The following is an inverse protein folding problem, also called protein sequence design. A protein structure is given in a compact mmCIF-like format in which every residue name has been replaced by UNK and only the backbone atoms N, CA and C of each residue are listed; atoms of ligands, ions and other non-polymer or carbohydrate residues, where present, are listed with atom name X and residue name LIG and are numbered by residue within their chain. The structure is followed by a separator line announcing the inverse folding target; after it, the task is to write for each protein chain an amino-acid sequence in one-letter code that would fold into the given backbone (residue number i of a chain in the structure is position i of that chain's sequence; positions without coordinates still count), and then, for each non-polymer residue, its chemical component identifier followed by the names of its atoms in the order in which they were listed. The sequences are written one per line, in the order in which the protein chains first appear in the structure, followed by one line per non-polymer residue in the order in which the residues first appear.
data_IF_864867711465
#
_entry.id   IF_864867711465
#
_cell.length_a   1.000
_cell.length_b   1.000
_cell.length_c   1.000
_cell.angle_alpha   90.00
_cell.angle_beta   90.00
_cell.angle_gamma   90.00
#
_symmetry.space_group_name_H-M   'P 1'
#
loop_
_entity.id
_entity.type
_entity.pdbx_description
1 polymer ?
#
# COMPACT_ATOMS: atom_id res chain seq x y z
N UNK A 1 -16.41 8.69 2.04
CA UNK A 1 -17.32 8.67 0.96
C UNK A 1 -18.05 10.03 1.07
N UNK A 2 -18.35 11.04 2.45
CA UNK A 2 -19.36 12.04 2.59
C UNK A 2 -18.52 13.40 1.76
N UNK A 3 -16.97 13.18 2.01
CA UNK A 3 -16.13 14.36 1.01
C UNK A 3 -16.14 13.72 -0.47
N UNK A 4 -16.71 12.71 -0.98
CA UNK A 4 -17.06 12.70 -2.72
C UNK A 4 -18.02 13.41 -3.19
N UNK A 5 -19.25 12.62 -2.22
CA UNK A 5 -20.48 13.19 -2.31
C UNK A 5 -20.82 15.10 -2.22
N UNK A 6 -20.24 15.45 -1.19
CA UNK A 6 -19.96 16.69 -1.12
C UNK A 6 -18.90 17.25 -2.60
N UNK A 7 -17.73 17.13 -2.66
CA UNK A 7 -17.20 17.32 -4.36
C UNK A 7 -18.01 17.54 -5.13
N UNK A 8 -19.03 16.30 -5.60
CA UNK A 8 -20.19 16.15 -6.81
C UNK A 8 -21.38 17.12 -6.67
N UNK A 9 -21.68 17.39 -5.37
CA UNK A 9 -22.45 17.90 -5.20
C UNK A 9 -21.91 20.18 -5.68
N UNK A 10 -20.78 20.07 -5.11
CA UNK A 10 -20.16 21.31 -5.00
C UNK A 10 -19.74 21.56 -6.79
N UNK A 11 -19.38 21.05 -7.25
CA UNK A 11 -18.95 20.83 -8.90
C UNK A 11 -20.12 20.85 -10.04
N UNK A 12 -21.65 21.13 -9.29
CA UNK A 12 -22.59 21.49 -10.68
C UNK A 12 -22.05 22.37 -11.96
N UNK A 13 -22.10 21.64 -13.04
CA UNK A 13 -21.85 22.39 -14.31
C UNK A 13 -20.23 22.67 -14.26
N UNK A 14 -19.44 21.88 -13.54
CA UNK A 14 -18.11 21.88 -14.23
C UNK A 14 -17.45 20.07 -14.56
N UNK A 15 -16.51 19.79 -15.62
CA UNK A 15 -15.92 18.84 -16.17
C UNK A 15 -15.05 18.15 -15.21
N UNK A 16 -15.42 17.12 -14.10
CA UNK A 16 -14.92 16.07 -13.15
C UNK A 16 -14.53 15.16 -14.06
N UNK A 17 -13.34 14.82 -13.32
CA UNK A 17 -12.70 13.14 -13.95
C UNK A 17 -13.23 12.56 -12.03
N UNK A 18 -14.33 11.46 -12.85
CA UNK A 18 -14.45 10.72 -11.72
C UNK A 18 -13.28 9.51 -11.46
N UNK A 19 -12.81 8.84 -12.32
CA UNK A 19 -11.86 8.15 -12.38
C UNK A 19 -10.82 8.71 -11.40
N UNK A 20 -10.33 9.80 -11.53
CA UNK A 20 -8.80 10.08 -10.11
C UNK A 20 -9.80 10.05 -8.89
N UNK A 21 -10.99 10.60 -9.02
CA UNK A 21 -11.84 11.04 -7.60
C UNK A 21 -12.34 9.30 -7.01
N UNK A 22 -12.47 8.36 -7.54
CA UNK A 22 -12.24 7.05 -7.45
C UNK A 22 -11.28 6.30 -7.06
N UNK A 23 -10.07 6.34 -7.75
CA UNK A 23 -8.83 6.15 -7.47
C UNK A 23 -8.20 6.39 -5.86
N UNK A 24 -8.66 8.08 -6.15
CA UNK A 24 -8.32 8.79 -4.65
C UNK A 24 -9.00 7.86 -3.28
N UNK A 25 -10.15 7.67 -3.66
CA UNK A 25 -11.30 7.03 -3.06
C UNK A 25 -10.87 5.75 -2.29
N UNK A 26 -10.50 4.97 -2.96
CA UNK A 26 -10.46 3.62 -2.82
C UNK A 26 -9.21 3.47 -1.81
N UNK A 27 -7.79 4.26 -2.66
CA UNK A 27 -7.00 4.16 -1.76
C UNK A 27 -6.62 4.66 -0.83
N UNK A 28 -7.56 5.47 -0.57
CA UNK A 28 -7.50 6.43 0.97
C UNK A 28 -8.28 5.27 2.02
N UNK A 29 -9.66 4.15 1.13
CA UNK A 29 -9.80 3.74 2.44
C UNK A 29 -8.33 2.64 2.00
N UNK A 30 -8.15 1.75 1.36
CA UNK A 30 -7.00 1.06 1.88
C UNK A 30 -5.94 1.50 2.60
N UNK A 31 -5.34 2.16 2.51
CA UNK A 31 -4.21 3.14 3.36
C UNK A 31 -4.88 2.95 4.52
N UNK A 32 -5.75 4.10 4.96
CA UNK A 32 -6.23 4.00 6.05
C UNK A 32 -6.37 2.62 7.08
N UNK A 33 -7.78 1.61 6.50
CA UNK A 33 -7.48 0.31 7.04
C UNK A 33 -6.21 -0.55 7.13
N UNK A 34 -5.58 -0.55 6.07
CA UNK A 34 -4.16 -1.40 6.01
C UNK A 34 -2.70 -0.46 6.85
N UNK A 35 -2.60 0.78 7.12
CA UNK A 35 -1.97 1.66 7.37
C UNK A 35 -1.76 2.41 8.13
N UNK A 36 -2.94 2.69 8.76
CA UNK A 36 -3.71 4.06 9.76
C UNK A 36 -3.65 4.94 9.01
N UNK A 37 -2.73 5.37 7.62
CA UNK A 37 -2.74 6.41 7.07
C UNK A 37 -3.35 7.01 5.62
N UNK A 38 -4.17 8.20 5.81
CA UNK A 38 -4.80 9.12 5.01
C UNK A 38 -3.73 8.60 3.45
N UNK A 39 -4.32 8.48 1.91
CA UNK A 39 -3.87 8.41 0.99
C UNK A 39 -3.01 9.88 0.42
N UNK A 40 -3.12 11.12 1.22
CA UNK A 40 -3.03 12.14 0.96
C UNK A 40 -1.43 12.53 1.07
N UNK A 41 -0.71 11.79 1.92
CA UNK A 41 1.06 11.96 1.72
C UNK A 41 1.20 11.12 0.52
N UNK A 42 1.94 12.71 -0.08
CA UNK A 42 2.25 12.47 -1.55
C UNK A 42 3.52 11.75 -2.02
N UNK A 43 4.06 11.18 -0.85
CA UNK A 43 5.43 9.99 -1.29
C UNK A 43 4.09 8.27 -1.85
N UNK A 44 3.34 8.52 -0.45
CA UNK A 44 2.31 7.32 -0.81
C UNK A 44 1.40 7.36 -2.26
N UNK A 45 1.01 8.52 -1.90
CA UNK A 45 0.26 9.01 -3.47
C UNK A 45 1.44 8.39 -4.71
N UNK A 46 2.21 8.82 -4.81
CA UNK A 46 3.33 8.84 -6.07
C UNK A 46 3.70 7.52 -6.24
N UNK A 47 4.18 6.85 -5.14
CA UNK A 47 4.48 5.17 -5.08
C UNK A 47 3.06 4.71 -5.57
N UNK A 48 2.17 4.19 -5.28
CA UNK A 48 0.64 4.00 -5.59
C UNK A 48 0.30 4.18 -7.00
N UNK A 49 0.95 5.01 -7.19
CA UNK A 49 0.59 5.79 -8.74
C UNK A 49 1.44 5.15 -9.42
N UNK A 50 2.93 4.67 -9.43
CA UNK A 50 3.63 3.86 -10.19
C UNK A 50 3.87 2.70 -9.93
N UNK A 51 3.11 2.15 -8.76
CA UNK A 51 2.27 0.71 -8.54
C UNK A 51 1.56 0.20 -9.87
N UNK A 52 -0.08 1.17 -9.43
CA UNK A 52 -0.60 1.02 -10.76
C UNK A 52 -0.38 1.10 -11.94
N UNK A 53 0.29 2.09 -12.51
CA UNK A 53 1.38 1.70 -13.89
C UNK A 53 1.94 0.39 -14.05
N UNK A 54 2.87 0.26 -13.50
CA UNK A 54 3.65 -0.88 -13.73
C UNK A 54 2.68 -2.42 -13.31
N UNK A 55 1.66 -2.27 -12.87
CA UNK A 55 0.79 -3.17 -12.39
C UNK A 55 -0.01 -3.30 -13.87
N UNK A 56 -0.77 -2.06 -14.58
CA UNK A 56 -1.04 -2.31 -15.58
C UNK A 56 -0.53 -2.34 -17.09
N UNK A 57 0.69 -2.56 -16.96
CA UNK A 57 1.47 -2.21 -18.05
C UNK A 57 1.74 -4.21 -18.10
N UNK A 58 1.17 -4.48 -19.15
CA UNK A 58 1.32 -5.98 -19.55
C UNK A 58 2.75 -6.26 -20.05
N UNK A 59 2.76 -7.19 -19.91
CA UNK A 59 4.35 -8.02 -20.07
C UNK A 59 4.12 -8.54 -21.19
N UNK A 60 5.19 -8.17 -22.42
CA UNK A 60 4.70 -8.95 -23.28
C UNK A 60 5.46 -10.32 -23.17
N UNK A 61 6.86 -10.93 -22.59
CA UNK A 61 7.01 -11.99 -22.27
C UNK A 61 6.22 -12.63 -21.67
N UNK A 62 5.49 -12.36 -21.09
CA UNK A 62 3.92 -13.46 -20.26
C UNK A 62 3.42 -14.05 -21.67
N UNK A 63 2.94 -13.23 -22.86
CA UNK A 63 2.09 -13.45 -23.76
C UNK A 63 2.90 -14.25 -24.41
N UNK A 64 4.21 -13.56 -25.41
CA UNK A 64 4.69 -14.06 -26.16
C UNK A 64 6.35 -14.23 -25.62
N UNK A 65 6.48 -15.92 -25.01
CA UNK A 65 7.99 -16.08 -24.54
C UNK A 65 9.39 -15.77 -25.58
N UNK A 66 9.15 -15.34 -26.75
CA UNK A 66 10.25 -15.03 -27.27
C UNK A 66 10.36 -13.51 -27.39
N UNK A 67 9.60 -12.88 -26.79
CA UNK A 67 9.62 -11.46 -26.91
C UNK A 67 10.04 -11.09 -25.91
N UNK A 68 10.08 -11.71 -24.67
CA UNK A 68 10.53 -11.47 -23.37
C UNK A 68 11.95 -10.43 -23.21
N UNK A 69 12.61 -10.47 -24.12
CA UNK A 69 13.81 -9.06 -24.31
C UNK A 69 13.13 -8.34 -24.05
N UNK A 70 11.47 -7.81 -24.65
CA UNK A 70 10.79 -6.63 -25.08
C UNK A 70 10.71 -5.98 -23.64
N UNK A 71 10.17 -6.88 -22.43
CA UNK A 71 10.06 -6.35 -21.26
C UNK A 71 11.34 -6.20 -20.55
N UNK A 72 12.71 -6.94 -20.91
CA UNK A 72 14.03 -5.87 -20.83
C UNK A 72 14.46 -4.58 -21.14
N UNK A 73 14.29 -4.41 -22.37
CA UNK A 73 14.35 -3.46 -22.96
C UNK A 73 13.55 -2.18 -22.88
N UNK A 74 12.20 -2.25 -22.28
CA UNK A 74 11.69 -1.64 -21.56
C UNK A 74 11.94 -1.09 -20.11
N UNK A 75 13.06 -1.61 -20.02
CA UNK A 75 13.30 -1.66 -18.26
C UNK A 75 12.24 -1.41 -17.60
N UNK A 76 11.48 -2.32 -17.13
CA UNK A 76 10.60 -2.85 -16.84
C UNK A 76 10.80 -3.62 -15.29
N UNK A 77 11.66 -4.28 -15.81
CA UNK A 77 12.17 -5.00 -14.39
C UNK A 77 12.96 -4.10 -13.65
N UNK A 78 14.01 -3.24 -13.94
CA UNK A 78 14.43 -2.03 -13.38
C UNK A 78 13.96 -1.30 -12.34
N UNK A 79 12.32 -0.75 -12.66
CA UNK A 79 11.57 -0.01 -12.35
C UNK A 79 10.53 -0.86 -11.70
N UNK A 80 10.62 -2.29 -11.56
CA UNK A 80 9.62 -3.14 -10.43
C UNK A 80 10.52 -2.73 -9.64
N UNK A 81 11.83 -3.60 -9.69
CA UNK A 81 12.91 -3.67 -8.52
C UNK A 81 13.08 -2.18 -7.75
N UNK A 82 13.19 -1.07 -8.40
CA UNK A 82 13.33 0.37 -8.21
C UNK A 82 11.99 0.57 -6.99
N UNK A 83 10.81 0.29 -7.73
CA UNK A 83 9.23 0.35 -6.67
C UNK A 83 9.11 -0.50 -5.63
N UNK A 84 9.60 -1.92 -5.83
CA UNK A 84 9.42 -2.54 -4.80
C UNK A 84 10.19 -2.62 -3.46
N UNK A 85 11.45 -1.78 -3.96
CA UNK A 85 12.43 -1.25 -3.05
C UNK A 85 11.81 -0.14 -1.83
N UNK A 86 11.72 0.79 -3.01
CA UNK A 86 11.10 1.84 -2.61
C UNK A 86 9.50 1.93 -2.06
N UNK A 87 8.60 0.45 -2.27
CA UNK A 87 7.95 0.28 -1.08
C UNK A 87 7.81 -0.19 -0.05
N UNK A 88 9.26 -1.19 -0.01
CA UNK A 88 9.45 -2.18 1.35
C UNK A 88 10.42 -0.96 2.17
N UNK A 89 10.55 0.14 1.90
CA UNK A 89 11.44 0.81 2.88
C UNK A 89 10.04 2.04 3.14
N UNK A 90 8.86 2.20 2.86
CA UNK A 90 7.34 2.71 3.16
C UNK A 90 7.51 2.08 3.96
N UNK A 91 6.75 0.79 4.00
CA UNK A 91 6.85 -0.35 5.26
C UNK A 91 7.78 -0.31 6.35
N UNK A 92 8.84 -0.57 6.20
CA UNK A 92 9.50 -0.14 7.05
C UNK A 92 9.19 0.66 7.95
N UNK A 93 9.21 1.92 7.34
CA UNK A 93 9.32 3.28 8.33
C UNK A 93 7.67 3.16 8.99
N UNK A 94 6.62 2.66 8.30
CA UNK A 94 5.25 2.54 8.81
C UNK A 94 5.42 1.51 10.36
N UNK A 95 5.81 -0.07 9.98
CA UNK A 95 5.77 -0.84 10.65
C UNK A 95 6.43 -0.02 12.17
N UNK A 96 7.82 0.63 11.86
CA UNK A 96 8.54 0.83 12.72
C UNK A 96 7.82 1.67 13.60
N UNK A 97 7.19 2.65 12.91
CA UNK A 97 6.31 4.17 13.51
C UNK A 97 4.99 2.97 14.43
N UNK A 98 4.90 2.65 14.13
CA UNK A 98 3.38 1.11 14.67
C UNK A 98 4.77 0.37 15.95
N UNK A 99 5.79 0.22 15.81
CA UNK A 99 6.24 -0.80 16.99
C UNK A 99 6.46 0.61 18.29
N UNK A 100 7.03 1.46 17.71
CA UNK A 100 7.74 2.80 18.66
C UNK A 100 6.19 3.65 19.25
N UNK A 101 5.04 3.50 18.66
CA UNK A 101 3.98 3.78 18.84
C UNK A 101 3.33 2.31 19.72
N UNK A 102 3.35 1.51 20.03
CA UNK A 102 2.72 0.73 20.50
C UNK A 102 3.62 0.89 22.33
N UNK A 103 4.81 0.54 21.66
CA UNK A 103 5.60 0.94 23.00
C UNK A 103 5.26 2.22 24.12
N UNK A 104 5.00 3.01 23.76
CA UNK A 104 4.69 4.83 24.62
C UNK A 104 3.03 3.92 24.56
N UNK A 105 2.49 2.74 24.45
CA UNK A 105 1.18 2.88 25.27
C UNK A 105 0.88 2.18 26.21
N UNK A 106 2.21 1.76 26.70
CA UNK A 106 2.19 0.45 27.90
C UNK A 106 1.93 1.03 29.34
N UNK A 107 2.10 2.59 29.32
CA UNK A 107 2.44 3.50 30.63
C UNK A 107 0.94 4.26 30.52
N UNK A 108 -0.10 4.16 29.89
CA UNK A 108 -1.50 5.08 30.09
C UNK A 108 -2.65 4.55 28.98
N UNK A 109 -3.30 3.91 28.98
CA UNK A 109 -4.44 3.33 28.09
C UNK A 109 -4.77 4.00 27.20
N UNK A 110 -5.17 3.67 25.93
CA UNK A 110 -6.30 4.57 25.23
C UNK A 110 -6.77 3.99 23.98
N UNK A 111 -7.74 3.96 23.75
CA UNK A 111 -8.63 2.87 22.77
C UNK A 111 -8.32 3.83 21.31
N UNK A 112 -7.02 3.12 20.70
CA UNK A 112 -6.75 3.82 19.90
C UNK A 112 -7.21 2.63 18.52
N UNK A 113 -7.86 3.16 17.48
CA UNK A 113 -8.04 2.64 16.35
C UNK A 113 -6.93 1.41 15.95
N UNK A 114 -7.10 0.09 16.13
CA UNK A 114 -6.75 -0.91 15.68
C UNK A 114 -6.61 -0.68 14.25
N UNK A 115 -5.72 -0.59 13.70
CA UNK A 115 -5.27 -0.76 12.13
C UNK A 115 -4.53 -2.09 11.90
N UNK A 116 -4.44 -2.76 10.42
CA UNK A 116 -4.59 -3.89 10.01
C UNK A 116 -2.64 -4.19 10.80
N UNK A 117 -1.70 -3.76 10.62
CA UNK A 117 -0.60 -3.47 11.33
C UNK A 117 -0.52 -3.55 12.64
N UNK A 118 -1.12 -3.20 13.18
CA UNK A 118 -1.25 -3.14 14.75
C UNK A 118 -1.63 -4.55 15.51
N UNK A 119 -3.19 -5.31 14.56
CA UNK A 119 -3.40 -6.18 14.70
C UNK A 119 -2.69 -7.30 14.32
N UNK A 120 -1.63 -7.01 13.30
CA UNK A 120 -0.79 -7.96 12.64
C UNK A 120 0.35 -8.11 14.21
N UNK A 121 0.91 -7.05 14.09
CA UNK A 121 1.57 -6.94 15.43
C UNK A 121 1.41 -7.48 17.20
N UNK A 122 0.44 -7.70 17.04
CA UNK A 122 -0.07 -7.58 18.38
C UNK A 122 -0.54 -9.23 18.30
N UNK A 123 -0.87 -9.80 17.17
CA UNK A 123 -0.74 -11.34 17.15
C UNK A 123 1.02 -11.90 17.09
N UNK A 124 1.72 -11.18 16.68
CA UNK A 124 3.24 -11.41 16.96
C UNK A 124 3.78 -11.83 18.40
N UNK A 125 2.66 -10.77 18.93
CA UNK A 125 3.53 -10.48 20.41
C UNK A 125 2.71 -11.89 21.37
N UNK A 126 1.55 -12.27 21.23
CA UNK A 126 0.98 -13.28 21.57
C UNK A 126 1.34 -14.62 21.70
N UNK A 127 2.10 -14.46 20.67
CA UNK A 127 2.83 -16.09 20.04
C UNK A 127 1.47 -17.31 20.31
N UNK A 128 0.38 -17.25 20.04
CA UNK A 128 -1.01 -17.75 19.72
C UNK A 128 -0.56 -19.23 18.93
N UNK A 129 0.41 -18.67 17.84
CA UNK A 129 0.37 -19.86 16.98
C UNK A 129 1.91 -20.06 16.48
N UNK A 130 2.24 -21.55 16.36
CA UNK A 130 3.57 -21.68 16.05
C UNK A 130 4.24 -21.72 14.80
N UNK A 131 3.48 -20.61 14.10
CA UNK A 131 4.07 -19.63 13.06
C UNK A 131 5.00 -18.35 13.48
N UNK A 132 5.90 -18.34 13.21
CA UNK A 132 6.73 -16.84 13.29
C UNK A 132 6.15 -15.73 12.40
N UNK A 133 5.57 -14.84 12.84
CA UNK A 133 5.31 -13.70 12.28
C UNK A 133 6.22 -12.91 12.10
N UNK A 134 7.29 -13.19 11.00
CA UNK A 134 8.21 -11.54 11.20
C UNK A 134 7.68 -10.73 9.91
N UNK A 135 9.05 -9.53 10.08
CA UNK A 135 8.52 -8.41 9.00
C UNK A 135 7.93 -8.32 7.83
N UNK A 136 8.89 -9.77 7.19
CA UNK A 136 8.48 -9.83 5.63
C UNK A 136 6.93 -10.44 5.69
N UNK A 137 6.63 -11.42 6.89
CA UNK A 137 5.13 -12.26 6.42
C UNK A 137 4.20 -10.80 6.42
N UNK A 138 4.52 -9.71 7.52
CA UNK A 138 3.32 -8.41 7.88
C UNK A 138 3.47 -7.93 6.18
N UNK A 139 4.71 -7.76 5.41
CA UNK A 139 4.51 -6.82 4.58
C UNK A 139 4.14 -7.89 3.16
N UNK A 140 4.28 -8.87 3.12
CA UNK A 140 3.89 -9.68 2.11
C UNK A 140 2.20 -10.20 2.27
N UNK A 141 1.84 -9.60 3.10
CA UNK A 141 0.55 -10.15 3.81
C UNK A 141 -0.74 -8.55 2.65
N UNK A 142 0.05 -7.74 3.37
CA UNK A 142 -0.53 -6.08 3.00
C UNK A 142 -0.14 -6.28 0.93
N UNK A 143 0.83 -6.30 0.98
CA UNK A 143 1.37 -6.39 -0.63
C UNK A 143 1.83 -7.44 -1.05
N UNK A 144 1.32 -8.45 -2.01
CA UNK A 144 1.59 -9.88 -2.53
C UNK A 144 2.25 -9.62 -3.19
N UNK A 145 3.65 -9.48 -3.31
CA UNK A 145 4.46 -9.57 -4.48
C UNK A 145 5.04 -10.57 -4.98
N UNK A 146 4.77 -11.22 -6.32
CA UNK A 146 5.14 -12.38 -6.51
C UNK A 146 6.84 -11.72 -6.99
N UNK A 147 7.69 -12.47 -6.38
CA UNK A 147 9.02 -12.38 -6.69
C UNK A 147 8.88 -13.53 -7.72
N UNK A 148 9.42 -12.79 -9.49
CA UNK A 148 9.77 -13.60 -10.66
C UNK A 148 11.09 -14.32 -11.12
#
# INVERSE_FOLDING_TARGET
MTRMIDMIDKSCGSVIDLSEMLVSLINNIICQVALGRTFSDLKLKDLLGRLQFLLGVVSVGTYIPWLSWVDWLRGLEGKTNKLAKEIDELFDGIIEDHVNKNKMVDDGGNDQSQDLIDILLDFQRENTTNFIFDRDTIKAVILKTKKA
#
